data_IF_472996860823
#
_entry.id   IF_472996860823
#
_cell.length_a   1.000
_cell.length_b   1.000
_cell.length_c   1.000
_cell.angle_alpha   90.00
_cell.angle_beta   90.00
_cell.angle_gamma   90.00
#
_symmetry.space_group_name_H-M   'P 1'
#
loop_
_entity.id
_entity.type
_entity.pdbx_description
1 polymer ?
#
# COMPACT_ATOMS: atom_id res chain seq x y z
N UNK A 1 -1.25 -28.15 -17.14
CA UNK A 1 0.26 -27.42 -17.76
C UNK A 1 -0.61 -25.91 -18.02
N UNK A 2 0.33 -25.04 -18.48
CA UNK A 2 -0.15 -23.80 -19.25
C UNK A 2 0.07 -24.08 -20.64
N UNK A 3 -0.86 -24.12 -21.48
CA UNK A 3 -0.14 -24.41 -23.32
C UNK A 3 -0.82 -23.23 -23.74
N UNK A 4 -0.18 -22.82 -24.68
CA UNK A 4 -1.05 -21.54 -25.73
C UNK A 4 -0.21 -22.36 -26.92
N UNK A 5 -1.43 -21.74 -27.69
CA UNK A 5 -1.28 -22.04 -29.10
C UNK A 5 -1.61 -21.07 -30.06
N UNK A 6 -0.49 -21.13 -31.35
CA UNK A 6 -1.04 -20.15 -32.20
C UNK A 6 -0.75 -20.95 -33.43
N UNK A 7 -1.69 -20.11 -34.41
CA UNK A 7 -2.24 -21.13 -35.74
C UNK A 7 -2.02 -22.27 -35.52
N UNK A 8 -2.62 -23.03 -34.42
CA UNK A 8 -2.51 -24.69 -34.66
C UNK A 8 -1.25 -25.28 -34.45
N UNK A 9 -0.44 -24.49 -33.95
CA UNK A 9 1.43 -25.04 -33.06
C UNK A 9 1.30 -25.00 -31.62
N UNK A 10 1.26 -25.24 -30.73
CA UNK A 10 2.15 -25.38 -29.56
C UNK A 10 3.41 -23.89 -29.85
N UNK A 11 3.54 -23.24 -28.86
CA UNK A 11 4.28 -22.01 -28.27
C UNK A 11 4.69 -22.23 -27.24
N UNK A 12 3.80 -22.63 -25.92
CA UNK A 12 3.97 -23.12 -24.84
C UNK A 12 3.71 -24.34 -24.16
N UNK A 13 4.29 -24.80 -23.55
CA UNK A 13 3.54 -25.78 -22.57
C UNK A 13 4.50 -26.24 -21.16
N UNK A 14 3.98 -25.97 -20.40
CA UNK A 14 4.49 -25.69 -19.15
C UNK A 14 3.95 -26.22 -17.89
N UNK A 15 4.55 -26.65 -17.23
CA UNK A 15 3.89 -27.39 -15.87
C UNK A 15 3.70 -26.52 -15.07
N UNK A 16 2.17 -26.69 -14.45
CA UNK A 16 1.86 -25.66 -13.02
C UNK A 16 2.95 -25.51 -11.90
N UNK A 17 3.00 -26.80 -11.80
CA UNK A 17 4.37 -27.30 -10.56
C UNK A 17 5.65 -26.19 -10.93
N UNK A 18 6.01 -25.78 -11.96
CA UNK A 18 6.83 -25.40 -12.74
C UNK A 18 6.17 -23.70 -12.36
N UNK A 19 5.07 -23.23 -12.86
CA UNK A 19 4.78 -21.63 -12.34
C UNK A 19 4.64 -21.56 -11.13
N UNK A 20 4.07 -22.52 -10.17
CA UNK A 20 3.71 -22.09 -8.77
C UNK A 20 5.26 -21.91 -8.00
N UNK A 21 6.42 -22.18 -8.65
CA UNK A 21 7.80 -22.46 -7.99
C UNK A 21 8.29 -21.22 -8.44
N UNK A 22 8.16 -20.43 -9.31
CA UNK A 22 8.73 -18.85 -10.15
C UNK A 22 9.85 -19.83 -10.68
N UNK A 23 9.85 -20.95 -11.30
CA UNK A 23 10.93 -21.58 -12.31
C UNK A 23 11.51 -22.31 -11.25
N UNK A 24 11.74 -22.45 -9.90
CA UNK A 24 13.07 -23.36 -9.10
C UNK A 24 12.26 -23.35 -7.58
N UNK A 25 12.24 -24.73 -7.09
CA UNK A 25 12.17 -24.62 -5.49
C UNK A 25 13.40 -24.07 -4.70
N UNK A 26 13.09 -23.33 -3.89
CA UNK A 26 14.21 -22.36 -3.10
C UNK A 26 13.80 -22.93 -1.83
N UNK A 27 15.05 -23.27 -0.98
CA UNK A 27 15.08 -23.08 0.10
C UNK A 27 16.64 -22.41 0.68
N UNK A 28 15.89 -21.51 1.73
CA UNK A 28 16.99 -20.85 2.36
C UNK A 28 16.96 -21.10 4.16
N UNK A 29 17.81 -21.40 4.70
CA UNK A 29 17.76 -20.94 6.10
C UNK A 29 17.53 -19.56 6.45
N UNK A 30 17.40 -19.11 7.23
CA UNK A 30 17.21 -17.68 7.83
C UNK A 30 17.14 -17.87 9.70
N UNK A 31 17.64 -16.97 10.08
CA UNK A 31 17.85 -16.55 11.69
C UNK A 31 16.81 -15.20 11.70
N UNK A 32 15.96 -15.52 12.55
CA UNK A 32 15.51 -14.17 12.80
C UNK A 32 15.69 -14.02 14.14
N UNK A 33 16.07 -12.79 14.33
CA UNK A 33 16.36 -12.08 15.73
C UNK A 33 15.16 -11.05 15.97
N UNK A 34 15.02 -11.21 17.54
CA UNK A 34 13.88 -10.01 17.96
C UNK A 34 14.79 -8.44 17.75
N UNK A 35 12.94 -7.96 17.40
CA UNK A 35 13.51 -6.42 17.44
C UNK A 35 14.13 -5.63 19.08
N UNK A 36 14.79 -4.63 18.51
CA UNK A 36 15.38 -4.24 19.83
C UNK A 36 14.57 -3.48 20.34
N UNK A 37 13.90 -4.11 21.69
CA UNK A 37 13.29 -3.19 22.46
C UNK A 37 13.55 -1.57 23.24
N UNK A 38 14.77 -1.82 22.73
CA UNK A 38 15.41 -0.41 23.21
C UNK A 38 14.84 0.57 21.89
N UNK A 39 15.22 0.43 20.77
CA UNK A 39 14.17 0.25 19.58
C UNK A 39 12.66 0.53 19.36
N UNK A 40 11.94 -0.08 20.32
CA UNK A 40 10.57 -0.03 20.29
C UNK A 40 9.85 1.37 19.19
N UNK A 41 9.12 0.95 18.46
CA UNK A 41 8.61 1.91 17.44
C UNK A 41 7.67 2.40 18.35
N UNK A 42 6.51 1.59 19.00
CA UNK A 42 5.43 1.97 19.77
C UNK A 42 6.05 2.84 20.55
N UNK A 43 7.01 3.07 21.41
CA UNK A 43 8.28 3.87 22.69
C UNK A 43 8.28 5.38 21.81
N UNK A 44 8.45 5.67 20.68
CA UNK A 44 9.30 6.71 19.50
C UNK A 44 7.95 7.46 19.35
N UNK A 45 8.10 8.59 20.12
CA UNK A 45 7.16 9.84 20.16
C UNK A 45 7.60 10.81 19.04
N UNK A 46 8.45 10.71 18.30
CA UNK A 46 9.30 11.92 18.02
C UNK A 46 9.93 11.21 16.72
N UNK A 47 9.50 12.18 15.24
CA UNK A 47 10.55 12.26 14.42
C UNK A 47 12.20 12.91 14.31
N UNK A 48 12.98 12.35 13.52
CA UNK A 48 14.80 12.74 13.48
C UNK A 48 14.48 14.35 13.87
N UNK A 49 14.80 15.11 14.92
CA UNK A 49 15.42 16.77 15.10
C UNK A 49 13.91 17.43 15.36
N UNK A 50 12.97 16.74 15.44
CA UNK A 50 11.67 17.21 15.89
C UNK A 50 12.00 17.38 17.47
N UNK A 51 12.29 16.34 18.41
CA UNK A 51 12.68 16.15 20.00
C UNK A 51 13.83 17.71 20.30
N UNK A 52 14.67 17.58 19.28
CA UNK A 52 15.74 18.67 19.65
C UNK A 52 15.61 19.97 19.28
N UNK A 53 14.30 20.49 18.39
CA UNK A 53 13.64 21.91 18.15
C UNK A 53 12.84 21.92 19.16
N UNK A 54 12.18 21.00 19.47
CA UNK A 54 10.97 21.60 21.16
C UNK A 54 11.85 21.91 22.41
N UNK A 55 13.08 20.89 22.16
CA UNK A 55 14.19 20.98 23.43
C UNK A 55 14.68 23.03 23.77
N UNK A 56 15.29 22.98 22.42
CA UNK A 56 15.34 24.84 21.49
C UNK A 56 14.77 25.45 21.70
N UNK A 57 13.26 25.06 22.59
CA UNK A 57 11.92 26.01 21.99
C UNK A 57 11.91 27.02 20.85
N UNK A 58 12.22 25.69 20.38
CA UNK A 58 11.95 26.16 18.78
C UNK A 58 10.83 25.85 18.21
N UNK A 59 9.03 25.77 18.41
CA UNK A 59 7.88 25.04 17.81
C UNK A 59 7.86 25.40 16.48
N UNK A 60 8.03 26.85 16.03
CA UNK A 60 8.29 26.45 14.53
C UNK A 60 9.27 25.55 13.89
N UNK A 61 10.28 25.41 13.97
CA UNK A 61 11.46 24.26 13.14
C UNK A 61 10.75 23.27 13.42
N UNK A 62 10.27 22.42 14.61
CA UNK A 62 9.90 21.41 15.17
C UNK A 62 8.46 21.13 14.13
N UNK A 63 7.88 21.94 13.49
CA UNK A 63 7.07 21.90 13.26
C UNK A 63 6.84 21.29 11.27
N UNK A 64 7.59 22.77 10.79
CA UNK A 64 8.31 22.60 10.15
C UNK A 64 9.07 21.24 9.31
N UNK A 65 9.40 20.85 10.63
CA UNK A 65 10.69 19.13 10.12
C UNK A 65 9.60 18.60 9.92
N UNK A 66 8.92 18.31 11.22
CA UNK A 66 7.35 17.58 11.07
C UNK A 66 7.23 17.37 9.42
N UNK A 67 6.48 17.94 8.78
CA UNK A 67 5.57 18.57 8.02
C UNK A 67 6.62 18.19 6.37
N UNK A 68 7.73 18.28 6.56
CA UNK A 68 8.79 17.83 5.33
C UNK A 68 9.11 16.54 5.71
N UNK A 69 8.83 15.47 6.60
CA UNK A 69 8.83 14.29 6.47
C UNK A 69 8.10 13.61 5.25
N UNK A 70 8.69 12.46 4.97
CA UNK A 70 7.93 12.26 3.45
C UNK A 70 6.96 11.27 3.71
N UNK A 71 6.78 10.68 5.34
CA UNK A 71 5.38 10.04 5.40
C UNK A 71 4.25 10.85 5.78
N UNK A 72 4.77 12.81 5.63
CA UNK A 72 3.84 13.41 6.71
C UNK A 72 3.55 14.40 5.06
N UNK A 73 4.28 14.57 4.88
CA UNK A 73 3.60 16.05 3.28
C UNK A 73 3.26 15.54 2.64
N UNK A 74 2.60 15.83 2.01
CA UNK A 74 1.21 15.92 0.93
C UNK A 74 2.13 15.44 -0.35
N UNK A 75 1.71 14.22 -0.57
CA UNK A 75 1.93 13.65 -1.91
C UNK A 75 1.38 14.34 -3.09
N UNK A 76 0.83 15.33 -3.32
CA UNK A 76 -0.67 15.72 -4.37
C UNK A 76 0.26 15.48 -5.48
N UNK A 77 1.36 15.95 -5.52
CA UNK A 77 2.46 16.80 -6.86
C UNK A 77 2.48 15.56 -7.46
N UNK A 78 2.64 14.34 -6.85
CA UNK A 78 3.36 13.20 -7.69
C UNK A 78 1.76 12.29 -7.99
N UNK A 79 0.68 12.31 -6.86
CA UNK A 79 -0.33 11.96 -7.69
C UNK A 79 -1.11 12.81 -8.73
N UNK A 80 -0.88 14.29 -8.75
CA UNK A 80 -1.41 15.04 -10.38
C UNK A 80 -0.78 14.65 -11.81
N UNK A 81 0.62 13.99 -11.26
CA UNK A 81 1.38 13.28 -12.77
C UNK A 81 0.20 12.28 -13.18
N UNK A 82 -0.58 11.79 -12.85
CA UNK A 82 -1.38 10.74 -13.13
C UNK A 82 -2.68 11.08 -13.63
N UNK A 83 -3.62 10.54 -14.23
CA UNK A 83 -4.89 10.57 -14.70
C UNK A 83 -5.57 9.72 -13.59
N UNK A 84 -6.06 10.52 -12.82
CA UNK A 84 -7.32 10.10 -11.55
C UNK A 84 -8.68 9.71 -12.00
N UNK A 85 -8.72 10.16 -13.26
CA UNK A 85 -10.47 10.14 -14.12
C UNK A 85 -10.48 8.93 -14.89
N UNK A 86 -9.48 7.92 -15.76
CA UNK A 86 -9.40 7.64 -16.78
C UNK A 86 -10.88 6.68 -17.02
N UNK A 87 -11.34 6.49 -18.12
CA UNK A 87 -12.25 6.12 -17.95
C UNK A 87 -13.92 6.03 -17.57
N UNK A 88 -13.85 7.30 -16.80
CA UNK A 88 -14.87 7.63 -16.21
C UNK A 88 -15.88 7.18 -15.33
N UNK A 89 -14.71 6.46 -14.45
CA UNK A 89 -14.99 5.50 -13.35
C UNK A 89 -14.72 5.56 -12.27
N UNK A 90 -14.04 6.36 -11.61
CA UNK A 90 -13.95 7.01 -10.23
C UNK A 90 -14.64 7.62 -9.86
N UNK A 91 -15.01 6.57 -8.41
CA UNK A 91 -15.81 6.80 -7.56
C UNK A 91 -15.20 8.07 -6.12
N UNK A 92 -13.96 7.46 -5.93
CA UNK A 92 -12.87 8.53 -5.13
C UNK A 92 -12.22 9.06 -5.90
N UNK A 93 -12.09 9.93 -5.79
CA UNK A 93 -10.67 10.81 -6.73
C UNK A 93 -9.92 10.63 -5.92
N UNK A 94 -8.33 10.83 -6.07
CA UNK A 94 -7.28 10.64 -4.88
C UNK A 94 -7.39 11.74 -3.78
N UNK A 95 -7.68 12.87 -4.65
CA UNK A 95 -7.75 14.27 -3.39
C UNK A 95 -9.75 14.72 -3.51
N UNK A 96 -9.89 14.49 -2.15
CA UNK A 96 -12.01 15.22 -1.65
C UNK A 96 -11.95 16.25 -0.69
N UNK A 97 -13.03 16.21 -0.20
CA UNK A 97 -13.58 17.32 0.20
C UNK A 97 -13.81 18.67 -1.12
N UNK A 98 -14.13 19.56 -0.25
CA UNK A 98 -14.79 21.07 -0.79
C UNK A 98 -13.42 21.79 -1.60
N UNK A 99 -12.03 21.52 -1.10
CA UNK A 99 -10.99 21.80 -1.47
C UNK A 99 -10.21 21.18 -2.20
N UNK A 100 -10.58 19.54 -2.78
CA UNK A 100 -9.57 19.00 -3.27
C UNK A 100 -8.50 18.69 -2.91
N UNK A 101 -8.60 18.45 -1.15
CA UNK A 101 -6.86 18.34 -0.43
C UNK A 101 -7.11 17.28 0.58
N UNK A 102 -7.98 16.71 0.84
CA UNK A 102 -8.61 15.38 1.41
C UNK A 102 -7.86 14.27 0.64
N UNK A 103 -6.46 13.86 1.05
CA UNK A 103 -6.37 12.48 0.64
C UNK A 103 -7.74 11.00 0.73
N UNK A 104 -8.04 10.73 -0.12
CA UNK A 104 -8.49 9.26 0.06
C UNK A 104 -7.51 8.30 0.25
N UNK A 105 -7.59 7.55 1.23
CA UNK A 105 -6.81 5.92 1.87
C UNK A 105 -7.21 5.26 0.77
N UNK A 106 -8.09 5.16 -0.12
CA UNK A 106 -8.68 4.08 -0.69
C UNK A 106 -9.36 4.08 -2.41
N UNK A 107 -8.79 3.25 -3.20
CA UNK A 107 -9.56 3.95 -4.70
C UNK A 107 -10.74 2.78 -4.86
N UNK A 108 -11.72 3.46 -5.34
CA UNK A 108 -13.40 3.02 -5.68
C UNK A 108 -13.69 3.22 -6.97
N UNK A 109 -13.76 2.32 -7.78
CA UNK A 109 -13.75 3.10 -8.94
C UNK A 109 -15.25 1.72 -10.08
N UNK A 110 -15.96 2.13 -10.43
CA UNK A 110 -17.04 1.19 -11.15
C UNK A 110 -16.55 0.52 -12.21
N UNK A 111 -17.15 -0.98 -12.34
CA UNK A 111 -16.93 -1.64 -12.76
C UNK A 111 -17.01 -1.36 -14.46
N UNK A 112 -16.44 -1.26 -15.34
CA UNK A 112 -16.32 -0.93 -16.94
C UNK A 112 -17.49 -2.08 -17.25
N UNK A 113 -18.84 -1.60 -18.18
CA UNK A 113 -19.50 -2.29 -18.48
C UNK A 113 -19.57 -2.08 -20.43
N UNK A 114 -19.82 -3.29 -21.15
CA UNK A 114 -19.38 -2.09 -22.67
C UNK A 114 -20.96 -1.13 -22.73
N UNK A 115 -22.01 -1.46 -22.59
CA UNK A 115 -23.04 -0.39 -22.75
C UNK A 115 -23.91 -0.27 -21.12
N UNK A 116 -24.21 0.99 -21.31
CA UNK A 116 -25.12 1.58 -20.10
C UNK A 116 -23.79 2.03 -18.82
N UNK A 117 -24.38 1.98 -17.40
CA UNK A 117 -23.63 2.10 -16.13
C UNK A 117 -23.56 0.71 -15.40
N UNK A 118 -23.06 0.86 -14.47
CA UNK A 118 -22.61 -0.24 -13.12
C UNK A 118 -22.87 0.65 -12.02
N UNK A 119 -23.43 0.46 -11.10
CA UNK A 119 -23.61 0.23 -9.98
C UNK A 119 -22.50 -0.62 -8.81
N UNK A 120 -21.82 -1.33 -9.40
CA UNK A 120 -20.92 -2.19 -8.88
C UNK A 120 -19.61 -1.37 -8.96
N UNK A 121 -18.93 -1.53 -8.05
CA UNK A 121 -17.50 -0.89 -7.47
C UNK A 121 -16.44 -2.02 -7.65
N UNK A 122 -15.19 -2.00 -7.83
CA UNK A 122 -14.15 -2.35 -7.55
C UNK A 122 -13.57 -1.45 -6.26
N UNK A 123 -13.10 -1.74 -5.33
CA UNK A 123 -12.12 -1.34 -4.06
C UNK A 123 -10.54 -1.70 -3.77
N UNK A 124 -9.66 -1.11 -4.04
CA UNK A 124 -8.58 -1.25 -3.71
C UNK A 124 -7.55 -0.64 -2.62
N UNK A 125 -7.10 -0.71 -1.74
CA UNK A 125 -6.12 -0.33 -0.61
C UNK A 125 -4.77 -0.58 -0.79
N UNK A 126 -3.62 -0.25 0.08
CA UNK A 126 -2.61 -0.82 0.59
C UNK A 126 -2.35 -0.30 1.62
N UNK A 127 -1.34 -1.19 2.45
CA UNK A 127 -1.06 -0.69 3.81
C UNK A 127 0.44 -1.01 3.98
N UNK A 128 0.90 -0.07 4.50
CA UNK A 128 2.47 0.00 4.68
C UNK A 128 3.34 0.96 5.42
N UNK A 129 4.19 0.44 6.64
CA UNK A 129 4.82 1.60 7.31
C UNK A 129 6.07 1.39 7.08
N UNK A 130 7.19 1.99 6.68
CA UNK A 130 8.60 1.82 6.37
C UNK A 130 8.92 1.86 7.85
N UNK A 131 8.66 2.47 8.90
CA UNK A 131 9.71 2.72 9.96
C UNK A 131 9.16 1.57 10.82
N UNK A 132 8.35 1.31 10.89
CA UNK A 132 7.62 0.01 11.41
C UNK A 132 8.32 -0.99 11.12
N UNK A 133 8.23 -1.24 10.20
CA UNK A 133 8.42 -2.44 9.25
C UNK A 133 9.94 -2.57 9.07
N UNK A 134 11.05 -1.22 9.30
CA UNK A 134 12.37 -1.54 9.25
C UNK A 134 12.88 -1.66 11.07
N UNK A 135 11.75 -1.52 12.07
CA UNK A 135 12.33 -1.87 13.22
C UNK A 135 11.82 -3.43 13.72
N UNK A 136 10.90 -4.37 13.25
CA UNK A 136 10.46 -5.35 12.86
C UNK A 136 9.25 -5.62 11.68
N UNK A 137 10.20 -6.30 11.14
CA UNK A 137 9.21 -7.17 9.75
C UNK A 137 8.01 -7.69 10.03
N UNK A 138 7.96 -8.41 10.82
CA UNK A 138 7.01 -9.19 11.52
C UNK A 138 5.37 -7.61 12.07
N UNK A 139 5.87 -7.26 12.84
CA UNK A 139 4.72 -6.14 12.85
C UNK A 139 4.56 -5.46 11.85
N UNK A 140 5.32 -5.03 11.16
CA UNK A 140 5.33 -4.28 9.83
C UNK A 140 4.23 -5.04 8.92
N UNK A 141 4.42 -6.27 8.98
CA UNK A 141 3.36 -7.39 7.73
C UNK A 141 2.37 -7.33 8.69
N UNK A 142 2.00 -7.37 9.70
CA UNK A 142 0.76 -7.73 10.71
C UNK A 142 0.22 -5.85 10.49
N UNK A 143 0.35 -5.16 10.86
CA UNK A 143 0.16 -3.13 10.32
C UNK A 143 0.03 -3.13 9.43
N UNK A 144 0.90 -3.83 8.23
CA UNK A 144 0.24 -3.65 6.87
C UNK A 144 -1.11 -4.45 6.14
N UNK A 145 -1.47 -5.15 7.07
CA UNK A 145 -2.88 -5.98 6.58
C UNK A 145 -3.87 -5.17 7.60
N UNK A 146 -3.48 -4.92 8.53
CA UNK A 146 -4.55 -4.11 9.46
C UNK A 146 -5.06 -2.91 8.39
N UNK A 147 -4.38 -2.22 8.05
CA UNK A 147 -4.44 -0.72 7.46
C UNK A 147 -4.70 -0.81 6.43
N UNK A 148 -4.56 -2.02 5.47
CA UNK A 148 -4.90 -2.07 4.11
C UNK A 148 -6.50 -2.46 4.32
N UNK A 149 -7.03 -3.32 5.05
CA UNK A 149 -8.62 -3.76 5.97
C UNK A 149 -8.95 -2.73 5.91
N UNK A 150 -8.37 -1.96 6.72
CA UNK A 150 -9.10 -0.65 7.78
C UNK A 150 -9.87 0.17 6.69
N UNK A 151 -8.49 0.42 5.90
CA UNK A 151 -9.08 1.37 4.43
C UNK A 151 -9.97 1.04 3.16
N UNK A 152 -10.21 -0.14 3.09
CA UNK A 152 -11.44 -0.99 2.56
C UNK A 152 -12.55 -0.67 3.39
N UNK A 153 -13.10 -1.11 4.51
CA UNK A 153 -14.09 -1.07 5.90
C UNK A 153 -13.96 0.46 5.67
N UNK A 154 -13.38 1.62 5.67
CA UNK A 154 -13.48 3.01 5.89
C UNK A 154 -14.22 3.85 4.40
N UNK A 155 -14.07 3.15 3.32
CA UNK A 155 -14.55 2.53 1.75
C UNK A 155 -16.23 2.31 1.98
N UNK A 156 -16.53 1.39 2.56
CA UNK A 156 -17.64 0.61 3.34
C UNK A 156 -17.58 -1.00 2.19
N UNK A 157 -16.47 -1.24 2.34
CA UNK A 157 -15.95 -2.88 1.77
C UNK A 157 -16.48 -3.42 2.66
N UNK A 158 -16.77 -4.80 2.25
CA UNK A 158 -16.76 -6.06 3.73
C UNK A 158 -15.54 -6.65 3.60
N UNK A 159 -14.95 -6.99 4.76
CA UNK A 159 -13.53 -6.98 5.06
C UNK A 159 -13.40 -8.88 5.03
N UNK A 160 -14.97 -9.63 4.97
CA UNK A 160 -14.73 -11.13 4.48
C UNK A 160 -14.70 -11.20 2.96
N UNK A 161 -14.58 -10.41 2.28
CA UNK A 161 -14.66 -10.38 0.97
C UNK A 161 -13.65 -9.64 -0.01
N UNK A 162 -12.17 -9.34 0.65
CA UNK A 162 -11.03 -8.60 0.92
C UNK A 162 -10.26 -9.44 -0.05
N UNK A 163 -9.48 -9.67 -0.89
CA UNK A 163 -8.81 -10.66 -1.18
C UNK A 163 -6.93 -9.66 -1.49
N UNK A 164 -6.18 -10.58 -1.05
CA UNK A 164 -4.80 -9.65 -0.70
C UNK A 164 -3.82 -10.02 -1.69
N UNK A 165 -2.75 -9.33 -2.42
CA UNK A 165 -1.75 -9.41 -2.81
C UNK A 165 -0.62 -9.07 -2.05
N UNK A 166 0.41 -9.87 -1.62
CA UNK A 166 1.47 -9.43 -1.24
C UNK A 166 2.74 -9.17 -2.04
N UNK A 167 3.22 -8.22 -1.65
CA UNK A 167 5.27 -7.78 -2.39
C UNK A 167 6.23 -8.12 -1.15
N UNK A 168 6.56 -8.70 -1.02
CA UNK A 168 7.72 -8.97 -0.40
C UNK A 168 9.14 -8.86 -0.70
N UNK A 169 10.42 -8.30 -0.30
CA UNK A 169 11.28 -7.98 -0.65
C UNK A 169 12.39 -7.89 0.30
N UNK A 170 13.08 -9.51 -0.21
CA UNK A 170 14.22 -9.65 1.02
C UNK A 170 15.74 -9.29 0.37
#
# INVERSE_FOLDING_TARGET
RLVLEWRGKEIVNISRAFLDTNGAHQETAVTVEMPDEKEKFFGKKELNGVADALAAGNVKKAWMTMLADLNVCSQKGLVEMFDGSIGAGSVYMPYGGKYQLTETQSMVAKLPVAKGSSDTVTMMAYGFDPYLSSWSPYHGAVYAVVESVARIVAAGGDYKKIRFTFQEYF
#
